data_IF_800166489425
#
_entry.id   IF_800166489425
#
_cell.length_a   1.000
_cell.length_b   1.000
_cell.length_c   1.000
_cell.angle_alpha   90.00
_cell.angle_beta   90.00
_cell.angle_gamma   90.00
#
_symmetry.space_group_name_H-M   'P 1'
#
loop_
_entity.id
_entity.type
_entity.pdbx_description
1 polymer ?
#
# COMPACT_ATOMS: atom_id res chain seq x y z
N UNK A 1 -1.57 30.51 5.37
CA UNK A 1 -2.22 29.75 5.88
C UNK A 1 -2.36 28.12 5.19
N UNK A 2 -2.08 27.33 5.63
CA UNK A 2 -2.21 26.25 3.97
C UNK A 2 -3.57 25.46 4.68
N UNK A 3 -4.44 25.37 4.02
CA UNK A 3 -6.06 24.93 4.20
C UNK A 3 -5.48 23.44 4.92
N UNK A 4 -6.39 23.78 5.83
CA UNK A 4 -6.57 22.81 7.02
C UNK A 4 -8.00 22.17 6.68
N UNK A 5 -7.73 20.43 6.45
CA UNK A 5 -8.75 20.13 6.24
C UNK A 5 -9.90 19.74 7.49
N UNK A 6 -10.81 18.96 7.55
CA UNK A 6 -11.37 18.51 9.31
C UNK A 6 -10.63 17.35 9.55
N UNK A 7 -9.87 16.72 8.78
CA UNK A 7 -8.57 15.76 9.10
C UNK A 7 -7.51 16.17 10.26
N UNK A 8 -6.85 17.53 9.63
CA UNK A 8 -5.95 17.92 9.86
C UNK A 8 -6.57 18.58 11.19
N UNK A 9 -7.43 19.46 11.66
CA UNK A 9 -7.79 19.94 12.67
C UNK A 9 -8.12 18.89 13.89
N UNK A 10 -8.91 17.37 13.57
CA UNK A 10 -9.33 16.22 14.21
C UNK A 10 -7.53 15.83 14.58
N UNK A 11 -6.50 15.55 14.09
CA UNK A 11 -5.08 15.16 14.54
C UNK A 11 -4.64 16.39 15.33
N UNK A 12 -4.74 17.42 14.73
CA UNK A 12 -4.16 18.32 16.06
C UNK A 12 -4.95 18.66 17.39
N UNK A 13 -6.13 18.14 17.12
CA UNK A 13 -6.77 18.48 18.64
C UNK A 13 -6.16 17.22 19.37
N UNK A 14 -6.62 15.74 18.46
CA UNK A 14 -6.65 14.74 19.32
C UNK A 14 -4.71 14.01 19.54
N UNK A 15 -3.72 14.72 18.85
CA UNK A 15 -2.34 14.47 18.68
C UNK A 15 -1.81 13.62 20.14
N UNK A 16 -1.97 14.44 21.45
CA UNK A 16 -1.08 13.68 22.34
C UNK A 16 -2.04 12.21 22.47
N UNK A 17 -3.48 11.58 22.60
CA UNK A 17 -4.12 10.57 22.48
C UNK A 17 -3.68 9.68 21.73
N UNK A 18 -3.55 9.91 20.18
CA UNK A 18 -3.25 9.07 19.17
C UNK A 18 -1.45 9.01 19.37
N UNK A 19 -0.52 10.25 19.57
CA UNK A 19 0.25 9.28 20.05
C UNK A 19 0.39 8.21 20.97
N UNK A 20 -0.10 8.61 22.06
CA UNK A 20 -0.12 7.48 23.29
C UNK A 20 -0.41 5.99 22.78
N UNK A 21 -1.23 6.44 21.81
CA UNK A 21 -2.15 4.86 21.13
C UNK A 21 -1.41 4.25 20.42
N UNK A 22 -0.35 5.03 19.33
CA UNK A 22 0.82 4.55 18.74
C UNK A 22 1.65 4.04 19.17
N UNK A 23 2.21 4.60 20.01
CA UNK A 23 3.44 4.09 21.01
C UNK A 23 2.89 2.62 21.85
N UNK A 24 2.41 2.53 22.36
CA UNK A 24 1.20 1.44 22.86
C UNK A 24 1.50 0.43 22.06
N UNK A 25 0.91 0.69 20.65
CA UNK A 25 0.30 -0.39 19.01
C UNK A 25 1.55 -0.69 19.04
N UNK A 26 3.13 -0.22 18.77
CA UNK A 26 4.16 0.30 18.75
C UNK A 26 4.77 -1.05 19.89
N UNK A 27 4.52 -0.58 20.73
CA UNK A 27 5.57 -1.69 22.08
C UNK A 27 4.77 -3.42 21.83
N UNK A 28 3.40 -3.23 21.92
CA UNK A 28 2.33 -4.07 21.89
C UNK A 28 3.03 -5.15 20.73
N UNK A 29 3.16 -4.36 18.86
CA UNK A 29 3.58 -5.19 17.92
C UNK A 29 5.03 -5.74 18.56
N UNK A 30 5.58 -5.06 18.80
CA UNK A 30 7.32 -5.70 19.00
C UNK A 30 7.89 -6.36 19.89
N UNK A 31 6.54 -6.54 21.39
CA UNK A 31 6.52 -7.53 21.93
C UNK A 31 5.66 -9.29 20.97
N UNK A 32 4.75 -8.49 20.34
CA UNK A 32 4.02 -10.28 19.35
C UNK A 32 5.77 -10.40 18.31
N UNK A 33 6.20 -9.67 17.79
CA UNK A 33 7.42 -10.04 17.04
C UNK A 33 8.32 -10.57 17.42
N UNK A 34 9.09 -9.92 18.97
CA UNK A 34 9.62 -11.13 19.62
C UNK A 34 9.55 -12.64 19.91
N UNK A 35 8.23 -12.29 20.55
CA UNK A 35 7.75 -13.52 20.94
C UNK A 35 7.23 -14.90 19.76
N UNK A 36 6.57 -13.94 18.83
CA UNK A 36 5.86 -15.00 17.92
C UNK A 36 6.67 -15.39 16.21
N UNK A 37 8.19 -14.76 16.23
CA UNK A 37 8.31 -14.59 14.99
C UNK A 37 9.96 -14.89 14.89
N UNK A 38 9.83 -16.07 13.69
CA UNK A 38 11.70 -16.86 13.41
C UNK A 38 12.27 -16.08 13.05
N UNK A 39 13.37 -16.38 13.50
CA UNK A 39 15.06 -15.35 13.19
C UNK A 39 14.60 -15.37 11.49
N UNK A 40 14.58 -16.37 10.66
CA UNK A 40 13.96 -15.67 9.63
C UNK A 40 13.10 -14.87 9.13
N UNK A 41 11.97 -14.59 9.43
CA UNK A 41 10.87 -13.72 9.29
C UNK A 41 11.40 -12.32 9.81
N UNK A 42 12.35 -12.24 11.05
CA UNK A 42 13.15 -10.99 11.63
C UNK A 42 13.82 -10.63 10.43
N UNK A 43 14.55 -11.64 9.93
CA UNK A 43 15.87 -10.92 8.44
C UNK A 43 14.71 -10.07 7.73
N UNK A 44 14.08 -10.94 7.48
CA UNK A 44 12.97 -10.73 6.17
C UNK A 44 12.36 -9.18 6.07
N UNK A 45 11.68 -8.95 7.58
CA UNK A 45 11.80 -7.69 8.43
C UNK A 45 12.22 -6.78 8.21
N UNK A 46 13.58 -6.76 8.21
CA UNK A 46 14.30 -5.88 8.12
C UNK A 46 15.22 -5.25 6.99
N UNK A 47 14.89 -6.18 6.40
CA UNK A 47 15.10 -6.06 4.31
C UNK A 47 13.62 -5.04 4.15
N UNK A 48 12.51 -5.39 4.54
CA UNK A 48 11.06 -4.71 4.23
C UNK A 48 11.47 -3.22 4.70
N UNK A 49 11.58 -3.39 6.57
CA UNK A 49 11.77 -2.21 7.01
C UNK A 49 12.91 -0.89 6.35
N UNK A 50 14.30 -2.00 5.65
CA UNK A 50 15.20 -0.72 4.65
C UNK A 50 14.53 -0.56 3.61
N UNK A 51 13.28 -1.08 2.99
CA UNK A 51 12.54 -1.00 2.02
C UNK A 51 11.84 0.73 2.01
N UNK A 52 10.99 0.55 3.29
CA UNK A 52 9.79 1.58 3.98
C UNK A 52 11.39 2.86 3.86
N UNK A 53 12.21 2.88 4.75
CA UNK A 53 13.16 4.16 4.81
C UNK A 53 13.94 4.65 3.95
N UNK A 54 14.12 3.51 2.95
CA UNK A 54 14.35 3.90 1.73
C UNK A 54 13.45 5.29 0.53
N UNK A 55 12.43 4.31 0.99
CA UNK A 55 11.01 4.94 0.81
C UNK A 55 10.68 6.67 0.67
N UNK A 56 10.77 6.18 2.54
CA UNK A 56 10.52 7.73 2.95
C UNK A 56 11.70 8.97 2.78
N UNK A 57 12.86 8.19 2.72
CA UNK A 57 13.76 9.11 2.24
C UNK A 57 13.74 9.58 1.10
N UNK A 58 13.68 8.98 0.25
CA UNK A 58 12.90 9.22 -1.44
C UNK A 58 12.13 10.34 -1.57
N UNK A 59 10.44 10.28 -0.76
CA UNK A 59 9.96 10.74 -0.98
C UNK A 59 10.08 12.13 -0.69
N UNK A 60 10.34 12.36 0.76
CA UNK A 60 11.30 13.69 1.63
C UNK A 60 12.27 14.75 0.26
N UNK A 61 12.85 13.96 -0.74
CA UNK A 61 13.82 14.59 -1.58
C UNK A 61 12.97 14.89 -2.66
N UNK A 62 12.23 16.15 -2.82
CA UNK A 62 11.59 16.31 -3.93
C UNK A 62 11.77 16.50 -5.26
N UNK A 63 13.15 16.18 -5.41
CA UNK A 63 13.49 16.45 -6.68
C UNK A 63 13.92 14.90 -7.93
N UNK A 64 14.39 13.42 -7.09
CA UNK A 64 14.37 12.43 -7.62
C UNK A 64 13.45 11.82 -7.82
N UNK A 65 12.43 11.26 -7.06
CA UNK A 65 11.45 10.12 -7.22
C UNK A 65 9.92 10.61 -8.23
N UNK A 66 9.94 11.56 -8.86
CA UNK A 66 9.03 12.32 -9.76
C UNK A 66 9.05 11.72 -11.00
N UNK A 67 10.30 11.73 -11.58
CA UNK A 67 11.32 11.39 -12.56
C UNK A 67 10.71 9.74 -13.53
N UNK A 68 10.86 8.95 -11.92
CA UNK A 68 10.73 6.95 -12.51
C UNK A 68 9.43 6.47 -11.99
N UNK A 69 9.36 6.41 -11.32
CA UNK A 69 7.61 5.65 -10.80
C UNK A 69 7.34 6.61 -9.84
N UNK A 70 5.95 6.52 -10.25
CA UNK A 70 4.84 7.37 -8.89
C UNK A 70 5.37 6.69 -7.69
N UNK A 71 5.00 7.56 -6.51
CA UNK A 71 5.00 7.42 -5.30
C UNK A 71 4.20 6.04 -4.71
N UNK A 72 2.61 6.54 -5.22
CA UNK A 72 1.55 5.91 -5.48
C UNK A 72 2.22 3.96 -5.41
N UNK A 73 2.76 3.77 -6.63
CA UNK A 73 3.35 2.26 -7.02
C UNK A 73 3.79 2.32 -5.83
N UNK A 74 5.37 2.54 -5.76
CA UNK A 74 6.36 2.27 -4.93
C UNK A 74 5.50 1.64 -3.54
N UNK A 75 4.64 2.91 -2.98
CA UNK A 75 3.61 2.51 -1.51
C UNK A 75 3.34 1.13 -2.06
N UNK A 76 2.38 0.92 -2.67
CA UNK A 76 1.96 -0.59 -3.09
C UNK A 76 2.68 -1.34 -3.13
N UNK A 77 4.24 -1.52 -4.00
CA UNK A 77 4.69 -2.98 -3.78
C UNK A 77 5.08 -2.62 -2.43
N UNK A 78 5.64 -2.17 -1.91
CA UNK A 78 6.21 -2.05 -0.36
C UNK A 78 5.47 -2.39 0.25
N UNK A 79 3.97 -1.98 0.18
CA UNK A 79 2.74 -2.78 1.28
C UNK A 79 2.60 -4.39 1.19
N UNK A 80 2.16 -4.38 -0.45
CA UNK A 80 2.08 -6.12 -1.21
C UNK A 80 3.30 -6.62 -0.76
N UNK A 81 4.34 -6.43 -0.68
CA UNK A 81 5.45 -7.38 -0.33
C UNK A 81 5.68 -7.25 1.74
N UNK A 82 5.25 -6.13 2.10
CA UNK A 82 5.31 -6.74 3.40
C UNK A 82 4.60 -7.47 3.74
N UNK A 83 2.51 -7.50 3.32
CA UNK A 83 1.50 -8.02 3.84
C UNK A 83 2.06 -10.28 3.65
N UNK A 84 2.98 -9.81 2.02
CA UNK A 84 2.98 -11.20 1.94
C UNK A 84 4.43 -11.81 2.45
N UNK A 85 5.18 -11.19 3.50
CA UNK A 85 6.05 -11.53 4.02
C UNK A 85 6.65 -12.63 4.86
N UNK A 86 5.34 -12.95 5.34
CA UNK A 86 5.51 -14.39 6.44
C UNK A 86 5.24 -14.99 5.43
N UNK A 87 4.75 -15.45 4.29
CA UNK A 87 4.39 -16.24 3.45
C UNK A 87 5.87 -16.84 2.76
N UNK A 88 6.65 -15.33 2.36
CA UNK A 88 8.34 -15.50 1.73
C UNK A 88 8.46 -16.24 2.54
N UNK A 89 8.81 -15.74 3.70
CA UNK A 89 9.66 -16.29 5.24
C UNK A 89 9.44 -17.63 5.33
N UNK A 90 8.14 -18.49 5.16
CA UNK A 90 7.63 -19.57 5.74
C UNK A 90 8.01 -20.85 4.49
N UNK A 91 8.01 -20.10 3.29
CA UNK A 91 7.51 -20.74 2.05
C UNK A 91 8.62 -21.93 1.61
N UNK A 92 9.26 -22.23 2.52
CA UNK A 92 10.39 -23.58 2.12
C UNK A 92 9.69 -24.83 1.00
N UNK A 93 8.40 -24.69 1.03
CA UNK A 93 7.46 -26.04 0.31
C UNK A 93 6.59 -25.65 -0.42
N UNK A 94 6.24 -24.03 -0.82
CA UNK A 94 5.01 -23.75 -1.53
C UNK A 94 5.16 -23.06 -3.27
N UNK A 95 4.51 -23.94 -4.28
CA UNK A 95 5.35 -23.12 -5.50
C UNK A 95 5.33 -21.65 -5.13
N UNK A 96 6.60 -21.05 -5.66
CA UNK A 96 7.12 -19.93 -5.34
C UNK A 96 6.11 -18.93 -6.64
N UNK A 97 6.00 -19.67 -7.40
CA UNK A 97 5.09 -19.00 -8.52
C UNK A 97 3.37 -18.45 -7.87
N UNK A 98 3.28 -19.17 -7.29
CA UNK A 98 1.73 -18.56 -6.70
C UNK A 98 1.80 -17.22 -5.45
N UNK A 99 3.07 -17.51 -5.14
CA UNK A 99 3.88 -16.63 -4.03
C UNK A 99 3.75 -15.45 -4.64
N UNK A 100 4.47 -15.34 -5.77
CA UNK A 100 4.88 -13.95 -6.91
C UNK A 100 3.59 -13.65 -7.11
N UNK A 101 2.86 -14.31 -7.58
CA UNK A 101 1.09 -13.55 -8.61
C UNK A 101 0.87 -12.56 -7.33
N UNK A 102 0.43 -13.63 -5.98
CA UNK A 102 -0.24 -13.35 -5.13
C UNK A 102 -0.09 -11.81 -4.83
N UNK A 103 1.49 -12.16 -4.57
CA UNK A 103 2.44 -10.53 -3.84
C UNK A 103 2.05 -9.15 -4.75
N UNK A 104 2.11 -9.81 -5.88
CA UNK A 104 2.08 -9.07 -7.18
C UNK A 104 0.58 -8.16 -7.28
N UNK A 105 -0.22 -8.99 -7.72
CA UNK A 105 -1.62 -8.70 -7.62
C UNK A 105 -2.08 -7.83 -6.34
N UNK A 106 -1.60 -8.24 -4.89
CA UNK A 106 -1.47 -7.31 -4.11
C UNK A 106 -0.85 -6.01 -4.01
N UNK A 107 0.19 -5.85 -4.78
CA UNK A 107 0.48 -4.81 -4.75
C UNK A 107 0.40 -3.64 -5.41
N UNK A 108 -0.39 -4.25 -6.53
CA UNK A 108 -0.81 -3.59 -7.76
C UNK A 108 -2.33 -2.64 -6.92
N UNK A 109 -3.21 -3.86 -6.19
CA UNK A 109 -4.18 -3.26 -5.61
C UNK A 109 -4.20 -2.28 -4.66
N UNK A 110 -2.78 -2.48 -3.86
CA UNK A 110 -2.20 -1.16 -3.08
C UNK A 110 -2.17 -0.03 -3.80
N UNK A 111 -1.69 0.08 -5.02
CA UNK A 111 -0.98 0.90 -5.99
C UNK A 111 -1.57 1.51 -5.81
N UNK A 112 -3.24 0.98 -6.44
CA UNK A 112 -5.05 1.77 -7.01
C UNK A 112 -4.89 2.39 -6.05
N UNK A 113 -5.01 1.53 -4.78
CA UNK A 113 -5.84 2.50 -3.66
C UNK A 113 -4.71 3.46 -3.09
N UNK A 114 -3.54 3.72 -2.97
CA UNK A 114 -2.80 4.37 -2.54
C UNK A 114 -2.93 5.97 -3.97
N UNK A 115 -3.19 5.88 -5.37
CA UNK A 115 -3.74 6.54 -6.03
C UNK A 115 -5.19 7.42 -6.34
N UNK A 116 -6.13 6.53 -5.76
CA UNK A 116 -7.19 6.65 -5.31
C UNK A 116 -7.64 7.95 -4.41
N UNK A 117 -6.31 7.77 -3.37
CA UNK A 117 -6.47 8.66 -2.00
C UNK A 117 -5.48 9.88 -2.48
N UNK A 118 -4.47 9.98 -3.08
CA UNK A 118 -4.16 11.05 -3.81
C UNK A 118 -4.86 11.76 -4.82
N UNK A 119 -5.72 10.94 -5.75
CA UNK A 119 -6.77 11.56 -6.27
C UNK A 119 -7.82 12.44 -5.78
N UNK A 120 -8.43 12.18 -4.29
CA UNK A 120 -9.18 12.69 -3.63
C UNK A 120 -8.66 13.68 -2.65
N UNK A 121 -6.84 13.91 -2.28
CA UNK A 121 -6.08 14.62 -1.45
C UNK A 121 -5.46 15.61 -2.69
N UNK A 122 -6.00 15.50 -4.07
CA UNK A 122 -5.06 16.64 -5.04
C UNK A 122 -4.64 17.56 -4.89
N UNK A 123 -6.03 18.27 -4.24
CA UNK A 123 -6.50 19.40 -4.15
C UNK A 123 -5.91 19.64 -3.09
N UNK A 124 -5.07 19.30 -1.76
CA UNK A 124 -4.01 19.91 -0.91
C UNK A 124 -3.13 19.38 -1.30
N UNK A 125 -2.65 18.23 -1.60
CA UNK A 125 -1.64 17.86 -2.50
C UNK A 125 -0.89 19.03 -3.20
N UNK A 126 -1.32 19.83 -4.18
CA UNK A 126 -1.67 20.65 -4.83
C UNK A 126 -0.91 22.31 -4.18
N UNK A 127 -1.61 22.52 -2.96
CA UNK A 127 -1.56 23.46 -1.76
C UNK A 127 -0.10 23.64 -1.15
N UNK A 128 0.14 22.28 -0.81
CA UNK A 128 1.06 21.80 -0.47
C UNK A 128 2.49 21.76 -0.94
N UNK A 129 2.29 22.03 -2.19
CA UNK A 129 3.43 21.78 -3.16
C UNK A 129 4.07 20.39 -3.19
N UNK A 130 3.29 19.40 -2.72
CA UNK A 130 3.65 17.84 -2.87
C UNK A 130 2.99 17.40 -4.45
N UNK A 131 3.98 16.90 -5.34
CA UNK A 131 3.87 16.10 -5.90
C UNK A 131 3.26 14.88 -6.26
N UNK A 132 2.42 14.55 -6.47
CA UNK A 132 1.71 13.45 -6.88
C UNK A 132 1.41 13.00 -8.28
N UNK A 133 1.16 12.12 -8.97
CA UNK A 133 1.05 11.68 -10.18
C UNK A 133 -0.22 12.32 -10.62
N UNK A 134 -1.11 12.03 -9.54
CA UNK A 134 -2.58 12.89 -9.92
C UNK A 134 -2.73 14.56 -9.85
N UNK A 135 -1.41 14.68 -9.02
CA UNK A 135 -1.70 16.32 -9.13
C UNK A 135 -1.56 16.81 -10.64
N UNK A 136 -0.43 16.32 -11.45
CA UNK A 136 0.24 16.78 -12.50
C UNK A 136 -1.17 16.91 -13.59
N UNK A 137 -1.83 15.74 -13.63
CA UNK A 137 -2.53 15.69 -14.47
C UNK A 137 -3.83 15.90 -14.18
N UNK A 138 -4.58 17.04 -14.62
CA UNK A 138 -6.51 16.68 -15.17
C UNK A 138 -7.05 15.61 -14.71
N UNK A 139 -6.64 14.82 -13.71
CA UNK A 139 -6.71 13.47 -13.43
C UNK A 139 -8.27 13.26 -13.13
N UNK A 140 -8.88 12.98 -14.48
CA UNK A 140 -9.80 12.04 -14.53
C UNK A 140 -10.23 10.89 -13.74
N UNK A 141 -11.49 10.56 -13.16
CA UNK A 141 -11.09 9.18 -12.47
C UNK A 141 -10.99 7.93 -13.20
N UNK A 142 -11.27 8.40 -14.28
CA UNK A 142 -11.45 7.06 -15.40
C UNK A 142 -9.50 6.15 -15.95
N UNK A 143 -8.68 6.53 -15.65
CA UNK A 143 -7.67 5.64 -15.29
C UNK A 143 -7.83 5.07 -13.93
N UNK A 144 -8.13 5.31 -12.96
CA UNK A 144 -8.07 4.27 -11.88
C UNK A 144 -9.25 3.65 -12.22
N UNK A 145 -10.68 3.78 -12.96
CA UNK A 145 -11.76 2.97 -13.02
C UNK A 145 -11.09 1.57 -13.70
N UNK A 146 -10.25 2.37 -14.87
CA UNK A 146 -9.96 0.82 -15.44
C UNK A 146 -8.64 0.25 -15.12
N UNK A 147 -7.50 0.38 -14.33
CA UNK A 147 -7.04 -0.01 -13.32
C UNK A 147 -7.84 -0.82 -12.66
N UNK A 148 -9.06 -0.69 -11.76
CA UNK A 148 -9.66 -1.44 -11.13
C UNK A 148 -10.24 -2.85 -12.31
N UNK A 149 -10.98 -2.63 -13.28
CA UNK A 149 -11.16 -3.62 -13.87
C UNK A 149 -9.88 -4.34 -14.49
N UNK A 150 -9.17 -3.77 -15.35
CA UNK A 150 -7.81 -4.88 -15.62
C UNK A 150 -7.37 -5.52 -14.21
N UNK A 151 -7.46 -5.34 -13.11
CA UNK A 151 -7.22 -5.51 -11.37
C UNK A 151 -8.08 -6.68 -11.73
N UNK A 152 -9.33 -6.54 -11.56
CA UNK A 152 -10.69 -8.00 -11.15
C UNK A 152 -10.35 -8.38 -12.42
N UNK A 153 -10.41 -8.44 -13.94
CA UNK A 153 -9.71 -9.21 -15.33
C UNK A 153 -8.65 -10.12 -14.60
N UNK A 154 -7.56 -9.65 -13.77
CA UNK A 154 -6.27 -9.65 -13.88
C UNK A 154 -6.61 -11.22 -12.42
N UNK A 155 -7.03 -10.99 -11.93
CA UNK A 155 -7.59 -11.70 -10.95
C UNK A 155 -8.13 -13.02 -11.24
N UNK A 156 -9.04 -13.12 -11.80
CA UNK A 156 -10.09 -13.80 -12.33
C UNK A 156 -9.24 -14.61 -13.53
N UNK A 157 -8.76 -13.94 -14.15
CA UNK A 157 -7.62 -15.16 -15.13
C UNK A 157 -6.71 -15.71 -14.16
N UNK A 158 -6.09 -15.02 -13.08
CA UNK A 158 -4.66 -16.03 -12.52
C UNK A 158 -6.00 -16.86 -11.88
N UNK A 159 -6.93 -16.78 -11.10
CA UNK A 159 -7.89 -17.91 -10.69
C UNK A 159 -8.40 -18.43 -11.38
N UNK A 160 -8.46 -18.59 -12.09
CA UNK A 160 -8.96 -19.49 -13.29
C UNK A 160 -7.56 -20.58 -13.84
N UNK A 161 -6.80 -20.01 -13.66
CA UNK A 161 -5.01 -20.38 -14.40
C UNK A 161 -4.62 -21.64 -13.25
N UNK A 162 -5.22 -21.36 -11.36
CA UNK A 162 -4.83 -21.97 -10.46
C UNK A 162 -3.96 -21.30 -10.03
N UNK A 163 -3.29 -20.05 -10.59
CA UNK A 163 -1.66 -19.33 -10.28
C UNK A 163 -2.06 -18.52 -8.96
N UNK A 164 -3.21 -18.43 -8.17
CA UNK A 164 -3.20 -18.21 -7.36
C UNK A 164 -4.29 -18.65 -6.26
N UNK A 165 -3.97 -18.97 -4.89
CA UNK A 165 -5.08 -19.43 -3.89
C UNK A 165 -6.24 -19.00 -4.01
N UNK A 166 -7.55 -19.81 -4.18
CA UNK A 166 -9.00 -19.22 -3.94
C UNK A 166 -8.93 -18.12 -2.75
N UNK A 167 -8.88 -18.69 -1.91
CA UNK A 167 -8.96 -17.30 -0.19
C UNK A 167 -8.37 -16.54 -0.71
N UNK A 168 -7.31 -15.85 -1.01
CA UNK A 168 -6.21 -14.57 -1.38
C UNK A 168 -7.25 -13.87 -3.13
N UNK A 169 -7.80 -15.12 -3.85
CA UNK A 169 -8.71 -14.64 -4.97
C UNK A 169 -9.43 -13.93 -4.30
N UNK A 170 -10.51 -14.48 -3.67
CA UNK A 170 -11.87 -14.11 -2.92
C UNK A 170 -11.67 -12.84 -1.84
N UNK A 171 -10.32 -12.96 -1.08
CA UNK A 171 -9.81 -11.66 -0.34
C UNK A 171 -9.90 -10.28 -1.30
N UNK A 172 -9.35 -10.88 -2.53
CA UNK A 172 -8.41 -9.76 -3.62
C UNK A 172 -9.97 -8.91 -3.98
N UNK A 173 -10.45 -10.06 -4.86
CA UNK A 173 -11.88 -9.43 -5.68
C UNK A 173 -12.85 -8.54 -4.48
N UNK A 174 -13.12 -8.92 -3.04
CA UNK A 174 -13.67 -8.33 -2.26
C UNK A 174 -13.00 -6.99 -2.25
N UNK A 175 -12.17 -6.67 -1.62
CA UNK A 175 -11.16 -5.52 -1.66
C UNK A 175 -11.01 -4.60 -3.05
N UNK A 176 -11.07 -5.36 -3.95
CA UNK A 176 -11.37 -4.82 -5.63
C UNK A 176 -12.67 -3.78 -5.59
N UNK A 177 -13.92 -4.66 -5.52
CA UNK A 177 -15.14 -4.67 -5.17
C UNK A 177 -15.47 -3.33 -4.19
N UNK A 178 -14.87 -3.25 -3.22
CA UNK A 178 -15.18 -2.37 -1.95
C UNK A 178 -14.15 -0.61 -2.20
N UNK A 179 -13.33 -0.95 -3.34
CA UNK A 179 -12.47 -0.09 -3.69
C UNK A 179 -13.35 0.26 -4.33
N UNK A 180 -13.92 0.24 -5.68
CA UNK A 180 -14.43 0.30 -6.66
C UNK A 180 -16.47 1.28 -6.88
N UNK A 181 -16.84 0.51 -5.37
CA UNK A 181 -17.79 1.60 -4.77
C UNK A 181 -17.05 3.30 -4.04
N UNK A 182 -16.26 2.68 -3.92
CA UNK A 182 -15.54 3.88 -2.91
C UNK A 182 -15.30 5.24 -4.41
N UNK A 183 -15.01 4.81 -5.61
CA UNK A 183 -14.40 5.19 -6.56
C UNK A 183 -15.31 5.81 -7.34
N UNK A 184 -17.10 5.20 -7.27
CA UNK A 184 -18.15 5.74 -8.07
C UNK A 184 -18.82 6.56 -7.30
#
# INVERSE_FOLDING_TARGET
DLPHTSRHHFHHQFRRPICFLWILALVFNVILIIHFSTVNQIKWGMGCLLLVCFYLLNVQKTNWTIRRVPKEIQAGCIFGFGVSLVSWSSSSDQPTFQLFFSTAVTGFLFSINCATVAYWERQLDAAQTFFSWTARRSATLYPIAIALVLEFALIMSLLFFEAIPRLIAGCLLSSTLCLAITVM
#
